data_IF_077564504579
#
_entry.id   IF_077564504579
#
_cell.length_a   1.000
_cell.length_b   1.000
_cell.length_c   1.000
_cell.angle_alpha   90.00
_cell.angle_beta   90.00
_cell.angle_gamma   90.00
#
_symmetry.space_group_name_H-M   'P 1'
#
loop_
_entity.id
_entity.type
_entity.pdbx_description
1 polymer ?
#
# COMPACT_ATOMS: atom_id res chain seq x y z
N UNK A 1 -21.01 -18.50 -16.44
CA UNK A 1 -21.77 -17.55 -16.90
C UNK A 1 -20.75 -16.70 -17.85
N UNK A 2 -21.08 -16.00 -18.33
CA UNK A 2 -20.09 -15.31 -19.22
C UNK A 2 -19.03 -14.03 -18.77
N UNK A 3 -18.05 -14.68 -19.24
CA UNK A 3 -16.89 -13.54 -18.48
C UNK A 3 -17.77 -11.53 -18.79
N UNK A 4 -18.11 -11.54 -19.79
CA UNK A 4 -18.53 -10.39 -20.16
C UNK A 4 -20.06 -10.21 -18.82
N UNK A 5 -20.77 -11.17 -18.53
CA UNK A 5 -21.42 -10.43 -17.21
C UNK A 5 -21.33 -10.22 -16.01
N UNK A 6 -19.69 -10.71 -15.78
CA UNK A 6 -18.40 -10.58 -14.45
C UNK A 6 -18.75 -8.96 -15.11
N UNK A 7 -17.56 -9.08 -15.83
CA UNK A 7 -17.39 -7.65 -15.71
C UNK A 7 -18.06 -6.39 -16.03
N UNK A 8 -19.38 -6.15 -16.72
CA UNK A 8 -20.11 -6.07 -16.00
C UNK A 8 -20.84 -5.28 -15.07
N UNK A 9 -20.82 -6.84 -14.29
CA UNK A 9 -21.10 -6.31 -12.75
C UNK A 9 -20.25 -5.31 -12.16
N UNK A 10 -18.83 -5.62 -12.51
CA UNK A 10 -17.83 -4.76 -11.69
C UNK A 10 -17.75 -3.68 -11.94
N UNK A 11 -18.28 -3.28 -13.32
CA UNK A 11 -18.34 -1.80 -14.19
C UNK A 11 -20.00 -1.30 -13.30
N UNK A 12 -20.83 -2.02 -13.03
CA UNK A 12 -21.73 -1.02 -12.44
C UNK A 12 -21.74 -0.98 -10.99
N UNK A 13 -20.48 -1.83 -9.93
CA UNK A 13 -20.36 -1.24 -8.98
C UNK A 13 -19.76 0.32 -8.67
N UNK A 14 -19.23 0.98 -9.30
CA UNK A 14 -18.29 2.48 -9.28
C UNK A 14 -19.28 3.12 -9.61
N UNK A 15 -21.14 2.99 -9.86
CA UNK A 15 -21.73 4.20 -10.16
C UNK A 15 -23.23 3.97 -9.21
N UNK A 16 -22.46 3.51 -8.27
CA UNK A 16 -23.87 2.71 -7.32
C UNK A 16 -24.63 4.52 -6.73
N UNK A 17 -25.69 4.74 -6.26
CA UNK A 17 -26.03 5.79 -5.94
C UNK A 17 -25.41 5.80 -4.10
N UNK A 18 -25.38 5.18 -3.93
CA UNK A 18 -25.16 5.00 -2.06
C UNK A 18 -23.77 5.14 -2.45
N UNK A 19 -23.01 5.11 -3.22
CA UNK A 19 -21.20 5.75 -3.27
C UNK A 19 -21.67 7.34 -3.12
N UNK A 20 -22.35 7.68 -3.97
CA UNK A 20 -22.79 9.51 -3.87
C UNK A 20 -22.73 9.99 -2.03
N UNK A 21 -23.56 9.22 -1.62
CA UNK A 21 -24.14 9.60 -0.31
C UNK A 21 -22.62 9.49 0.81
N UNK A 22 -21.89 8.36 0.84
CA UNK A 22 -20.71 8.05 1.44
C UNK A 22 -19.48 9.55 0.82
N UNK A 23 -19.51 9.79 -0.14
CA UNK A 23 -18.61 10.73 -0.81
C UNK A 23 -19.01 11.80 0.20
N UNK A 24 -20.30 12.22 0.05
CA UNK A 24 -21.06 13.47 0.90
C UNK A 24 -20.70 13.52 2.25
N UNK A 25 -20.97 12.30 2.54
CA UNK A 25 -20.84 12.51 4.46
C UNK A 25 -19.03 12.17 4.59
N UNK A 26 -18.17 11.23 3.45
CA UNK A 26 -16.70 11.81 3.82
C UNK A 26 -15.87 13.35 3.79
N UNK A 27 -16.98 14.31 2.76
CA UNK A 27 -16.72 15.44 2.42
C UNK A 27 -17.04 16.37 4.03
N UNK A 28 -18.00 15.79 4.49
CA UNK A 28 -18.57 16.58 5.64
C UNK A 28 -17.61 16.39 6.93
N UNK A 29 -17.06 14.84 6.64
CA UNK A 29 -15.60 14.51 8.18
C UNK A 29 -15.02 15.89 8.26
N UNK A 30 -14.04 15.79 6.47
CA UNK A 30 -12.97 16.50 5.88
C UNK A 30 -12.84 17.88 6.50
N UNK A 31 -14.34 18.40 6.28
CA UNK A 31 -14.35 19.68 6.90
C UNK A 31 -14.77 20.22 8.29
N UNK A 32 -15.32 18.99 8.66
CA UNK A 32 -15.48 18.98 10.50
C UNK A 32 -13.36 19.08 11.32
N UNK A 33 -12.91 18.17 10.32
CA UNK A 33 -11.12 17.60 10.80
C UNK A 33 -10.54 19.48 10.31
N UNK A 34 -10.97 20.50 9.51
CA UNK A 34 -10.63 21.58 9.82
C UNK A 34 -10.56 22.13 10.51
N UNK A 35 -11.19 22.28 11.78
CA UNK A 35 -10.92 23.53 13.16
C UNK A 35 -10.24 22.33 13.56
N UNK A 36 -9.60 21.26 13.45
CA UNK A 36 -8.22 21.28 14.37
C UNK A 36 -7.11 21.58 14.40
N UNK A 37 -6.45 23.08 14.22
CA UNK A 37 -5.01 23.18 13.75
C UNK A 37 -4.76 22.78 13.38
N UNK A 38 -4.27 22.85 11.45
CA UNK A 38 -3.23 23.28 10.93
C UNK A 38 -2.89 24.55 10.72
N UNK A 39 -1.62 24.90 11.38
CA UNK A 39 -1.15 26.20 10.58
C UNK A 39 -0.06 25.85 9.14
N UNK A 40 -0.94 26.76 8.64
CA UNK A 40 -0.67 26.25 6.77
C UNK A 40 0.04 27.57 6.84
N UNK A 41 1.06 27.51 5.96
CA UNK A 41 1.96 28.66 5.58
C UNK A 41 2.63 27.99 4.57
N UNK A 42 2.26 28.80 2.95
CA UNK A 42 2.86 28.86 2.17
C UNK A 42 2.99 27.49 1.05
N UNK A 43 1.92 27.71 -0.32
CA UNK A 43 2.36 27.68 -1.22
C UNK A 43 3.88 27.78 -1.66
N UNK A 44 4.25 26.96 -2.24
CA UNK A 44 5.46 26.91 -2.88
C UNK A 44 5.71 25.87 -3.90
N UNK A 45 5.39 25.19 -5.05
CA UNK A 45 5.78 24.98 -6.45
C UNK A 45 6.91 24.38 -6.44
N UNK A 46 7.47 23.78 -5.58
CA UNK A 46 8.91 23.18 -5.97
C UNK A 46 9.21 21.72 -5.23
N UNK A 47 9.96 20.67 -6.13
CA UNK A 47 9.95 19.76 -5.98
C UNK A 47 10.77 19.47 -5.41
N UNK A 48 10.98 19.57 -3.56
CA UNK A 48 11.79 19.48 -3.16
C UNK A 48 12.22 17.77 -2.41
N UNK A 49 12.88 17.28 -2.70
CA UNK A 49 13.60 16.52 -2.40
C UNK A 49 14.34 17.13 -0.53
N UNK A 50 13.05 15.82 0.22
CA UNK A 50 13.39 16.43 1.61
C UNK A 50 14.33 15.13 2.56
N UNK A 51 15.55 15.43 1.92
CA UNK A 51 16.67 14.64 2.41
C UNK A 51 16.87 15.80 3.72
N UNK A 52 15.84 15.98 4.84
CA UNK A 52 16.81 16.80 5.86
C UNK A 52 17.74 16.21 6.35
N UNK A 53 18.82 17.22 6.28
CA UNK A 53 19.93 17.15 6.86
C UNK A 53 19.62 16.90 8.67
N UNK A 54 20.03 15.63 8.72
CA UNK A 54 20.09 15.16 10.45
C UNK A 54 21.48 15.20 11.05
N UNK A 55 22.17 15.47 11.85
CA UNK A 55 23.23 15.45 12.37
C UNK A 55 23.64 13.88 12.15
N UNK A 56 24.93 13.69 12.18
CA UNK A 56 25.55 12.38 11.84
C UNK A 56 26.19 12.03 13.28
N UNK A 57 25.06 11.49 13.79
CA UNK A 57 25.37 10.90 15.31
C UNK A 57 24.06 9.68 15.29
N UNK A 58 24.30 8.65 15.10
CA UNK A 58 23.27 7.70 15.44
C UNK A 58 22.72 7.71 13.87
N UNK A 59 22.81 6.46 12.92
CA UNK A 59 22.34 6.40 11.81
C UNK A 59 20.69 5.85 11.68
N UNK A 60 19.85 6.83 12.16
CA UNK A 60 18.43 5.98 12.33
C UNK A 60 17.55 6.56 11.09
N UNK A 61 17.13 5.80 10.19
CA UNK A 61 16.29 6.30 8.98
C UNK A 61 15.31 7.25 9.89
N UNK A 62 15.16 8.78 8.98
CA UNK A 62 14.03 9.66 9.25
C UNK A 62 12.96 9.29 9.46
N UNK A 63 12.48 8.39 8.74
CA UNK A 63 10.85 7.35 8.31
C UNK A 63 11.01 5.88 9.63
N UNK A 64 11.84 5.71 9.90
CA UNK A 64 11.80 4.98 11.37
C UNK A 64 11.20 5.33 12.24
N UNK A 65 9.75 4.96 12.16
CA UNK A 65 8.77 5.17 13.56
C UNK A 65 8.55 4.15 14.31
N UNK A 66 7.78 4.99 15.61
CA UNK A 66 7.73 3.97 16.78
C UNK A 66 6.40 3.03 15.99
N UNK A 67 6.05 1.74 16.88
CA UNK A 67 4.90 0.78 16.24
C UNK A 67 3.37 1.69 16.72
N UNK A 68 3.67 2.38 17.40
CA UNK A 68 2.07 2.73 17.30
C UNK A 68 1.79 3.62 15.98
N UNK A 69 2.43 4.32 15.92
CA UNK A 69 2.31 5.19 14.33
C UNK A 69 2.07 3.96 13.17
N UNK A 70 2.79 3.43 12.56
CA UNK A 70 2.77 1.92 11.94
C UNK A 70 1.38 1.95 12.06
N UNK A 71 0.87 1.41 13.26
CA UNK A 71 -0.02 0.49 13.84
C UNK A 71 -1.59 1.55 13.11
N UNK A 72 -1.56 3.09 13.02
CA UNK A 72 -2.59 3.90 12.85
C UNK A 72 -2.37 4.02 11.59
N UNK A 73 -1.79 3.72 10.81
CA UNK A 73 -1.12 3.94 9.41
C UNK A 73 -1.66 2.97 9.02
N UNK A 74 -1.52 1.72 9.16
CA UNK A 74 -2.13 0.56 8.69
C UNK A 74 -3.88 0.21 8.36
N UNK A 75 -4.08 0.91 9.73
CA UNK A 75 -5.60 1.26 10.04
C UNK A 75 -5.98 2.21 8.65
N UNK A 76 -5.70 3.24 8.72
CA UNK A 76 -6.05 4.14 7.97
C UNK A 76 -5.16 3.84 6.71
N UNK A 77 -4.98 2.79 6.02
CA UNK A 77 -3.96 1.93 4.66
C UNK A 77 -5.53 1.21 4.23
N UNK A 78 -6.30 0.83 5.52
CA UNK A 78 -7.13 -0.85 5.09
C UNK A 78 -8.49 -0.23 4.97
N UNK A 79 -8.46 1.39 5.59
CA UNK A 79 -9.62 1.54 5.30
C UNK A 79 -10.26 2.25 3.84
N UNK A 80 -9.60 2.74 2.73
CA UNK A 80 -10.02 2.28 1.58
C UNK A 80 -8.81 1.67 0.50
N UNK A 81 -8.86 1.45 -0.57
CA UNK A 81 -8.19 0.96 -1.49
C UNK A 81 -7.13 2.01 -2.23
N UNK A 82 -5.83 1.90 -1.72
CA UNK A 82 -5.38 2.87 -2.58
C UNK A 82 -4.18 2.07 -3.16
N UNK A 83 -3.55 2.82 -4.35
CA UNK A 83 -2.24 2.35 -4.89
C UNK A 83 -1.21 2.87 -4.30
N UNK A 84 -0.09 2.38 -5.18
CA UNK A 84 1.56 2.31 -4.47
C UNK A 84 1.77 3.87 -4.47
N UNK A 85 1.55 4.75 -5.58
CA UNK A 85 1.74 6.52 -5.16
C UNK A 85 1.05 7.26 -4.06
N UNK A 86 -0.09 6.63 -4.40
CA UNK A 86 -1.42 7.27 -2.30
C UNK A 86 -0.41 7.04 -1.40
N UNK A 87 0.02 5.32 -1.47
CA UNK A 87 0.48 4.65 -0.27
C UNK A 87 2.04 5.82 0.43
N UNK A 88 2.72 5.86 -0.85
CA UNK A 88 3.70 6.92 -0.62
C UNK A 88 3.86 8.01 0.03
N UNK A 89 2.34 8.73 -0.76
CA UNK A 89 2.19 10.42 -0.44
C UNK A 89 1.29 9.91 0.89
N UNK A 90 1.09 8.90 1.62
CA UNK A 90 0.45 8.75 3.10
C UNK A 90 1.70 9.06 4.06
N UNK A 91 2.28 7.95 3.73
CA UNK A 91 3.67 7.99 4.26
C UNK A 91 4.32 8.72 4.61
N UNK A 92 4.49 9.48 3.36
CA UNK A 92 5.22 10.83 3.83
C UNK A 92 4.49 12.25 4.52
N UNK A 93 3.62 12.02 4.30
CA UNK A 93 2.19 12.72 5.06
C UNK A 93 2.62 12.77 6.68
N UNK A 94 2.46 11.14 7.04
CA UNK A 94 2.24 10.96 8.09
C UNK A 94 4.43 10.42 9.05
N UNK A 95 5.09 10.64 7.92
CA UNK A 95 6.16 10.78 8.63
C UNK A 95 6.89 9.33 9.05
N UNK A 96 5.97 8.43 8.04
CA UNK A 96 6.26 6.87 8.13
C UNK A 96 7.12 6.23 6.92
N UNK A 97 7.70 5.31 6.89
CA UNK A 97 8.48 4.44 5.67
C UNK A 97 7.32 4.03 5.38
N UNK A 98 6.64 4.31 3.91
CA UNK A 98 5.58 3.62 3.39
C UNK A 98 5.76 1.77 2.97
N UNK A 99 6.98 1.72 2.86
CA UNK A 99 7.66 -0.07 3.06
C UNK A 99 7.06 -0.47 4.64
N UNK A 100 7.39 -0.03 5.25
CA UNK A 100 7.02 -0.44 6.45
C UNK A 100 5.56 -0.47 6.96
N UNK A 101 4.94 0.42 6.88
CA UNK A 101 4.13 1.40 7.38
C UNK A 101 2.71 0.02 6.26
N UNK A 102 2.90 -0.06 4.91
CA UNK A 102 2.41 -0.93 4.37
C UNK A 102 2.27 -2.85 4.79
N UNK A 103 3.97 -2.67 5.19
CA UNK A 103 3.88 -4.56 5.95
C UNK A 103 2.81 -4.64 7.42
N UNK A 104 3.04 -3.54 8.10
CA UNK A 104 1.86 -3.11 8.82
C UNK A 104 0.36 -3.68 9.02
N UNK A 105 0.23 -3.92 7.73
CA UNK A 105 -1.30 -3.82 7.15
C UNK A 105 -1.44 -5.29 7.15
N UNK A 106 -0.35 -5.87 6.21
CA UNK A 106 -0.52 -7.20 5.54
C UNK A 106 -1.39 -7.66 6.71
N UNK A 107 -0.79 -7.71 8.27
CA UNK A 107 -1.98 -9.49 8.77
C UNK A 107 -3.38 -8.23 9.11
N UNK A 108 -3.92 -7.58 8.64
CA UNK A 108 -5.41 -7.41 8.11
C UNK A 108 -5.81 -7.10 6.79
N UNK A 109 -5.05 -7.28 5.92
CA UNK A 109 -5.66 -7.16 4.87
C UNK A 109 -6.29 -8.30 4.07
N UNK A 110 -7.25 -7.89 3.51
CA UNK A 110 -8.39 -9.14 2.84
C UNK A 110 -8.05 -10.05 0.73
N UNK A 111 -7.01 -9.08 0.56
CA UNK A 111 -6.56 -9.13 -0.87
C UNK A 111 -5.15 -8.67 -0.94
N UNK A 112 -4.23 -9.54 -1.03
CA UNK A 112 -2.68 -9.11 -1.38
C UNK A 112 -2.15 -8.87 -2.82
N UNK A 113 -1.94 -8.16 -3.82
CA UNK A 113 -1.42 -7.99 -4.68
C UNK A 113 0.41 -7.65 -4.51
N UNK A 114 0.84 -9.13 -5.12
CA UNK A 114 2.39 -9.30 -4.75
C UNK A 114 3.00 -9.76 -6.47
N UNK A 115 4.33 -9.35 -6.15
CA UNK A 115 5.09 -10.06 -8.22
C UNK A 115 5.44 -11.35 -7.63
N UNK A 116 5.26 -12.26 -8.18
CA UNK A 116 5.78 -13.62 -8.24
C UNK A 116 7.16 -13.92 -7.74
N UNK A 117 7.93 -13.29 -7.62
CA UNK A 117 9.44 -13.42 -6.84
C UNK A 117 9.01 -12.81 -5.52
N UNK A 118 8.29 -12.49 -4.93
CA UNK A 118 8.12 -12.87 -3.37
C UNK A 118 7.21 -14.03 -3.12
N UNK A 119 5.96 -14.27 -4.01
CA UNK A 119 5.62 -15.34 -3.98
C UNK A 119 6.02 -16.42 -4.04
N UNK A 120 6.86 -16.74 -5.11
CA UNK A 120 7.56 -18.09 -4.94
C UNK A 120 8.69 -18.72 -4.14
N UNK A 121 9.58 -17.02 -3.93
CA UNK A 121 11.11 -17.49 -3.13
C UNK A 121 10.30 -17.51 -1.50
N UNK A 122 10.93 -18.50 -0.85
CA UNK A 122 10.33 -18.85 0.24
C UNK A 122 10.87 -17.85 1.37
N UNK A 123 12.38 -17.91 1.34
CA UNK A 123 12.90 -16.78 2.30
C UNK A 123 12.41 -15.31 2.10
N UNK A 124 11.67 -14.96 0.81
CA UNK A 124 11.15 -13.54 0.56
C UNK A 124 9.83 -13.65 1.34
N UNK A 125 9.33 -14.59 1.10
CA UNK A 125 7.91 -15.08 2.01
C UNK A 125 8.11 -14.56 3.25
N UNK A 126 8.90 -15.53 3.41
CA UNK A 126 9.08 -15.15 5.40
C UNK A 126 9.96 -14.09 5.95
N UNK A 127 10.16 -13.64 4.95
CA UNK A 127 10.70 -12.22 5.59
C UNK A 127 9.44 -10.80 5.08
N UNK A 128 9.01 -11.21 4.35
CA UNK A 128 7.42 -10.40 4.46
C UNK A 128 6.49 -10.97 5.29
N UNK A 129 6.54 -12.09 6.31
CA UNK A 129 5.05 -12.78 7.36
C UNK A 129 3.85 -12.73 6.14
N UNK A 130 4.10 -13.02 5.15
CA UNK A 130 3.48 -13.95 4.29
C UNK A 130 2.64 -15.95 4.26
N UNK A 131 1.79 -15.64 5.02
CA UNK A 131 1.40 -17.34 5.25
C UNK A 131 0.60 -17.84 4.01
N UNK A 132 1.13 -18.70 3.64
CA UNK A 132 0.17 -19.25 2.15
C UNK A 132 -0.57 -20.33 2.41
N UNK A 133 -0.55 -21.20 3.19
CA UNK A 133 -1.64 -22.17 3.78
C UNK A 133 -2.65 -21.57 4.32
N UNK A 134 -3.70 -22.06 4.15
CA UNK A 134 -4.93 -22.04 4.38
C UNK A 134 -5.55 -20.54 3.85
N UNK A 135 -4.82 -20.07 2.50
CA UNK A 135 -5.28 -19.17 2.10
C UNK A 135 -5.30 -19.49 0.23
N UNK A 136 -6.52 -18.74 -0.38
CA UNK A 136 -6.33 -19.05 -1.80
C UNK A 136 -5.25 -18.25 -2.76
N UNK A 137 -4.27 -19.00 -3.43
CA UNK A 137 -3.35 -18.02 -4.68
C UNK A 137 -4.26 -17.97 -5.76
N UNK A 138 -4.19 -16.96 -6.53
CA UNK A 138 -5.04 -16.07 -7.61
C UNK A 138 -3.53 -15.67 -8.65
N UNK A 139 -3.15 -16.79 -9.30
CA UNK A 139 -1.70 -16.38 -10.44
C UNK A 139 -2.29 -15.66 -11.32
N UNK A 140 -2.52 -14.41 -11.97
CA UNK A 140 -2.71 -14.10 -13.43
C UNK A 140 -1.69 -14.44 -14.25
N UNK A 141 -2.21 -14.21 -15.22
CA UNK A 141 -1.08 -14.44 -16.57
C UNK A 141 -0.10 -16.02 -16.21
N UNK A 142 -0.55 -16.92 -15.93
CA UNK A 142 -0.23 -18.32 -15.24
C UNK A 142 0.90 -18.84 -16.70
N UNK A 143 0.68 -18.21 -17.95
CA UNK A 143 1.53 -19.05 -18.77
C UNK A 143 2.70 -18.47 -18.80
N UNK A 144 3.13 -17.10 -17.99
CA UNK A 144 4.24 -16.87 -17.54
C UNK A 144 5.49 -17.47 -16.09
N UNK A 145 4.52 -18.44 -15.75
CA UNK A 145 5.03 -18.75 -14.10
C UNK A 145 6.24 -19.43 -13.93
N UNK A 146 6.39 -20.30 -14.92
CA UNK A 146 7.74 -21.55 -15.28
C UNK A 146 8.65 -20.64 -15.64
N UNK A 147 8.56 -19.67 -17.06
CA UNK A 147 9.89 -18.50 -16.62
C UNK A 147 9.60 -17.78 -15.64
N UNK A 148 9.31 -17.25 -14.64
CA UNK A 148 9.38 -16.54 -13.45
C UNK A 148 10.57 -17.57 -12.63
N UNK A 149 9.75 -18.81 -12.58
CA UNK A 149 10.50 -19.82 -11.48
C UNK A 149 12.03 -19.93 -12.27
N UNK A 150 12.04 -20.16 -13.31
CA UNK A 150 13.70 -20.74 -13.82
C UNK A 150 14.47 -19.10 -13.67
N UNK A 151 14.00 -17.85 -13.41
CA UNK A 151 14.75 -16.80 -13.55
C UNK A 151 15.37 -16.86 -11.94
N UNK A 152 14.22 -16.86 -11.02
CA UNK A 152 14.43 -16.88 -9.52
C UNK A 152 15.48 -17.63 -9.07
N UNK A 153 15.54 -19.37 -9.81
CA UNK A 153 16.39 -20.04 -9.14
C UNK A 153 17.52 -20.39 -10.20
N UNK A 154 17.68 -19.85 -11.26
CA UNK A 154 18.88 -19.34 -11.99
C UNK A 154 19.80 -18.02 -11.96
N UNK A 155 21.21 -18.46 -12.05
CA UNK A 155 21.79 -17.34 -11.73
C UNK A 155 23.56 -17.41 -12.97
N UNK A 156 23.37 -16.58 -13.46
CA UNK A 156 24.67 -16.59 -15.00
C UNK A 156 25.77 -15.85 -14.19
N UNK A 157 26.83 -16.39 -14.41
CA UNK A 157 28.44 -16.26 -13.74
C UNK A 157 29.10 -15.70 -14.91
N UNK A 158 29.73 -14.78 -14.76
CA UNK A 158 30.21 -13.83 -16.20
C UNK A 158 32.00 -13.66 -15.42
#
# INVERSE_FOLDING_TARGET
ASVSKMNDACLNLKDNKKNKKIKNEIEKIKKKKRTFSVMRDKENDDEADMLRDGDIDNRSCAYNCGKDKLDAFAAQLTSAIHDIEECHTMGVQYGICPYYGIRGALSTAHLILMPYTSLIHEKTRKSLDIEIKDNVIVIDEAHNLIENINQIHSVQIT
#
